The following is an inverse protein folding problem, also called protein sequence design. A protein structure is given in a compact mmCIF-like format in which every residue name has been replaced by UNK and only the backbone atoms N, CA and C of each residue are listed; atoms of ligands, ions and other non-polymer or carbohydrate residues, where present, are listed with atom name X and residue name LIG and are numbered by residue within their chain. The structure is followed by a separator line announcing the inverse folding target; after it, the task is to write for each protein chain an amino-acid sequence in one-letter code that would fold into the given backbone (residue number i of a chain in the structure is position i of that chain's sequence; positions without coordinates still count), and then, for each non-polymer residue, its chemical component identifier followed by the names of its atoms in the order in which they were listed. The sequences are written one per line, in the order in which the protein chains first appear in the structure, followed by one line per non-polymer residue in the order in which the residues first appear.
data_IF_518057520136
#
_entry.id   IF_518057520136
#
_cell.length_a   1.000
_cell.length_b   1.000
_cell.length_c   1.000
_cell.angle_alpha   90.00
_cell.angle_beta   90.00
_cell.angle_gamma   90.00
#
_symmetry.space_group_name_H-M   'P 1'
#
loop_
_entity.id
_entity.type
_entity.pdbx_description
1 polymer ?
#
# COMPACT_ATOMS: atom_id res chain seq x y z
N UNK A 1 82.75 77.89 74.59
CA UNK A 1 81.54 77.93 74.71
C UNK A 1 81.12 78.41 73.01
N UNK A 2 80.66 79.23 72.65
CA UNK A 2 80.64 79.39 71.55
C UNK A 2 80.61 78.27 69.97
N UNK A 3 82.01 77.93 70.19
CA UNK A 3 82.30 76.61 69.30
C UNK A 3 81.51 75.30 69.88
N UNK A 4 81.50 75.35 70.39
CA UNK A 4 80.69 73.81 71.71
C UNK A 4 79.28 74.45 71.65
N UNK A 5 78.86 74.95 71.09
CA UNK A 5 77.29 75.52 71.17
C UNK A 5 76.92 75.04 69.52
N UNK A 6 77.87 75.70 68.81
CA UNK A 6 77.98 75.95 67.14
C UNK A 6 77.79 74.27 67.24
N UNK A 7 78.74 73.28 67.32
CA UNK A 7 79.07 71.96 67.41
C UNK A 7 77.58 70.78 67.76
N UNK A 8 76.94 71.08 68.99
CA UNK A 8 75.83 70.84 69.54
C UNK A 8 74.45 70.85 68.47
N UNK A 9 74.94 72.29 68.07
CA UNK A 9 73.61 72.48 66.78
C UNK A 9 73.80 71.45 65.62
N UNK A 10 75.05 71.32 65.07
CA UNK A 10 75.05 70.60 64.21
C UNK A 10 75.65 69.47 64.21
N UNK A 11 75.53 68.69 65.84
CA UNK A 11 74.94 67.24 65.51
C UNK A 11 73.82 66.76 65.93
N UNK A 12 72.83 67.63 66.29
CA UNK A 12 71.55 67.91 66.21
C UNK A 12 70.67 67.92 65.31
N UNK A 13 70.78 69.04 64.35
CA UNK A 13 70.87 68.79 63.01
C UNK A 13 71.32 67.58 61.99
N UNK A 14 72.21 67.40 62.14
CA UNK A 14 72.69 66.01 61.53
C UNK A 14 72.16 64.85 62.34
N UNK A 15 71.95 64.36 63.15
CA UNK A 15 71.05 63.62 63.85
C UNK A 15 69.42 63.63 63.87
N UNK A 16 68.88 64.54 63.53
CA UNK A 16 67.46 65.29 63.11
C UNK A 16 67.15 64.77 61.32
N UNK A 17 68.18 65.11 60.37
CA UNK A 17 68.34 64.73 59.25
C UNK A 17 68.98 63.26 58.55
N UNK A 18 69.64 62.59 59.90
CA UNK A 18 69.53 60.93 60.01
C UNK A 18 68.46 60.08 60.08
N UNK A 19 67.92 60.70 61.28
CA UNK A 19 66.64 60.25 61.30
C UNK A 19 65.25 60.59 60.35
N UNK A 20 65.25 61.22 59.30
CA UNK A 20 64.70 61.84 58.68
C UNK A 20 64.97 60.72 57.27
N UNK A 21 66.59 60.70 56.35
CA UNK A 21 66.75 59.65 55.64
C UNK A 21 66.23 58.15 56.05
N UNK A 22 66.36 57.44 57.23
CA UNK A 22 66.34 56.61 57.90
C UNK A 22 64.22 56.19 57.74
N UNK A 23 63.75 57.25 58.13
CA UNK A 23 62.21 57.39 57.62
C UNK A 23 61.73 57.02 55.91
N UNK A 24 62.45 57.90 55.21
CA UNK A 24 62.41 58.10 54.25
C UNK A 24 62.93 57.09 53.76
N UNK A 25 63.72 56.22 53.90
CA UNK A 25 63.95 54.71 53.41
C UNK A 25 63.53 53.81 53.48
N UNK A 26 62.73 53.34 55.17
CA UNK A 26 62.18 53.13 55.35
C UNK A 26 60.98 52.60 54.55
N UNK A 27 60.00 53.76 54.46
CA UNK A 27 58.97 54.34 53.90
C UNK A 27 59.13 53.68 52.26
N UNK A 28 60.12 54.24 51.16
CA UNK A 28 60.84 53.97 50.19
C UNK A 28 60.57 52.26 49.59
N UNK A 29 61.40 51.68 51.16
CA UNK A 29 61.34 50.19 51.05
C UNK A 29 59.55 49.52 51.04
N UNK A 30 58.89 49.91 52.06
CA UNK A 30 58.26 49.50 52.30
C UNK A 30 56.62 49.81 50.68
N UNK A 31 57.11 50.69 50.08
CA UNK A 31 56.58 51.35 49.09
C UNK A 31 56.82 50.34 47.82
N UNK A 32 58.18 50.11 47.50
CA UNK A 32 59.58 49.07 47.19
C UNK A 32 58.87 47.51 46.95
N UNK A 33 58.60 47.32 48.01
CA UNK A 33 58.19 45.88 48.95
C UNK A 33 56.48 45.99 48.73
N UNK A 34 55.42 47.07 48.88
CA UNK A 34 53.87 46.77 48.08
C UNK A 34 54.27 46.83 46.74
N UNK A 35 54.80 47.98 46.01
CA UNK A 35 54.66 47.33 44.50
C UNK A 35 55.13 46.05 44.24
N UNK A 36 56.27 45.66 44.46
CA UNK A 36 56.50 43.65 44.17
C UNK A 36 56.01 42.95 44.37
N UNK A 37 54.94 43.03 45.68
CA UNK A 37 54.01 41.92 45.98
C UNK A 37 52.90 42.32 44.98
N UNK A 38 52.43 43.75 44.95
CA UNK A 38 51.28 44.12 44.20
C UNK A 38 51.62 43.42 41.89
N UNK A 39 53.05 43.71 41.73
CA UNK A 39 53.54 42.83 40.55
C UNK A 39 53.24 41.29 40.43
N UNK A 40 53.89 41.01 41.43
CA UNK A 40 53.51 39.29 41.74
C UNK A 40 51.80 38.96 41.59
N UNK A 41 51.35 39.43 42.37
CA UNK A 41 49.72 39.23 42.55
C UNK A 41 49.09 39.32 40.93
N UNK A 42 49.43 40.65 40.23
CA UNK A 42 48.91 40.69 39.21
C UNK A 42 49.53 39.76 37.67
N UNK A 43 50.94 39.54 38.01
CA UNK A 43 51.65 38.49 37.28
C UNK A 43 50.58 37.38 37.19
N UNK A 44 50.29 36.78 38.55
CA UNK A 44 49.44 35.30 39.16
C UNK A 44 48.05 35.38 38.08
N UNK A 45 47.69 36.65 38.22
CA UNK A 45 46.35 36.93 38.08
C UNK A 45 46.32 36.65 36.29
N UNK A 46 47.69 36.90 35.88
CA UNK A 46 47.45 37.13 34.38
C UNK A 46 48.01 36.04 33.94
N UNK A 47 48.55 35.48 34.23
CA UNK A 47 49.14 33.41 34.03
C UNK A 47 48.03 32.22 34.10
N UNK A 48 46.80 33.11 35.63
CA UNK A 48 45.31 32.37 35.32
C UNK A 48 44.89 32.58 34.44
N UNK A 49 44.73 33.77 33.98
CA UNK A 49 43.97 34.21 33.05
C UNK A 49 44.00 33.67 31.59
N UNK A 50 45.34 33.41 31.25
CA UNK A 50 46.46 32.81 30.00
C UNK A 50 45.87 31.42 30.26
N UNK A 51 45.84 30.59 31.35
CA UNK A 51 45.68 28.70 31.34
C UNK A 51 44.02 28.98 31.08
N UNK A 52 43.33 29.32 31.63
CA UNK A 52 42.01 29.30 31.48
C UNK A 52 41.59 29.75 29.88
N UNK A 53 42.15 30.87 29.70
CA UNK A 53 41.76 31.46 27.86
C UNK A 53 42.31 30.14 27.15
N UNK A 54 43.81 29.32 27.42
CA UNK A 54 43.99 28.11 26.97
C UNK A 54 43.24 27.38 26.84
N UNK A 55 42.43 26.87 28.11
CA UNK A 55 41.52 25.73 28.36
C UNK A 55 40.04 26.00 27.38
N UNK A 56 39.99 26.94 27.25
CA UNK A 56 38.72 27.51 26.92
C UNK A 56 38.64 27.48 25.37
N UNK A 57 39.65 27.70 25.19
CA UNK A 57 39.69 27.35 23.47
C UNK A 57 39.97 26.66 23.21
N UNK A 58 40.77 25.47 23.79
CA UNK A 58 40.78 24.05 23.47
C UNK A 58 39.36 23.41 23.69
N UNK A 59 38.29 23.85 24.61
CA UNK A 59 37.26 22.64 24.91
C UNK A 59 36.61 23.54 23.10
N UNK A 60 36.36 24.65 23.10
CA UNK A 60 36.18 25.53 21.86
C UNK A 60 36.33 24.58 20.65
N UNK A 61 37.46 24.40 20.35
CA UNK A 61 37.74 23.93 19.06
C UNK A 61 37.63 22.30 19.01
N UNK A 62 37.44 21.73 20.39
CA UNK A 62 36.66 20.19 20.49
C UNK A 62 35.48 20.46 19.85
N UNK A 63 34.72 20.69 20.45
CA UNK A 63 33.09 21.02 20.01
C UNK A 63 32.97 21.25 18.65
N UNK A 64 33.28 22.40 18.04
CA UNK A 64 33.53 22.95 16.77
C UNK A 64 34.05 21.67 15.98
N UNK A 65 34.67 20.70 16.20
CA UNK A 65 34.87 19.47 15.51
C UNK A 65 34.25 18.44 15.76
N UNK A 66 33.08 18.40 17.00
CA UNK A 66 32.28 17.51 16.87
C UNK A 66 30.67 17.82 16.50
N UNK A 67 30.61 19.16 16.27
CA UNK A 67 29.75 20.04 15.70
C UNK A 67 29.63 19.15 14.15
N UNK A 68 31.20 19.88 13.42
CA UNK A 68 30.99 19.40 12.02
C UNK A 68 31.05 18.14 11.82
N UNK A 69 31.42 17.38 12.54
CA UNK A 69 31.18 16.15 12.07
C UNK A 69 29.92 15.38 12.44
N UNK A 70 28.80 16.09 13.72
CA UNK A 70 27.22 15.86 13.95
C UNK A 70 26.54 16.44 12.71
N UNK A 71 27.06 17.09 11.87
CA UNK A 71 26.88 17.64 10.57
C UNK A 71 26.84 16.44 9.22
N UNK A 72 27.94 16.09 9.03
CA UNK A 72 28.27 15.36 8.39
C UNK A 72 27.61 13.95 8.19
N UNK A 73 27.48 13.53 9.75
CA UNK A 73 26.54 12.49 9.95
C UNK A 73 24.83 12.86 9.76
N UNK A 74 24.63 13.96 9.68
CA UNK A 74 23.43 13.99 9.55
C UNK A 74 23.18 14.15 8.09
N UNK A 75 24.15 15.06 7.26
CA UNK A 75 23.38 14.82 5.85
C UNK A 75 24.01 13.34 5.25
N UNK A 76 24.87 12.61 5.57
CA UNK A 76 24.82 11.12 5.54
C UNK A 76 23.87 10.29 5.55
N UNK A 77 22.86 10.58 7.19
CA UNK A 77 21.88 9.70 7.26
C UNK A 77 20.68 10.46 6.60
N UNK A 78 20.53 11.81 5.63
CA UNK A 78 19.63 12.25 4.85
C UNK A 78 19.47 11.84 3.59
N UNK A 79 20.75 11.80 3.05
CA UNK A 79 20.86 10.92 1.76
C UNK A 79 20.87 9.28 1.99
N UNK A 80 21.09 8.37 2.73
CA UNK A 80 20.64 6.97 2.90
C UNK A 80 19.28 7.04 2.77
N UNK A 81 18.42 7.56 3.48
CA UNK A 81 16.69 8.09 3.73
C UNK A 81 16.45 7.94 2.64
N UNK A 82 16.95 9.35 1.60
CA UNK A 82 16.00 9.78 0.49
C UNK A 82 16.56 8.46 -0.64
N UNK A 83 18.32 7.93 -0.76
CA UNK A 83 17.71 6.76 -1.20
C UNK A 83 17.28 5.78 -1.15
N UNK A 84 16.70 5.33 0.08
CA UNK A 84 15.70 4.03 0.55
C UNK A 84 14.49 4.47 0.42
N UNK A 85 14.51 5.89 0.09
CA UNK A 85 12.89 5.92 0.12
C UNK A 85 12.31 6.33 -1.88
N UNK A 86 13.52 6.11 -2.07
CA UNK A 86 13.59 6.25 -3.61
C UNK A 86 13.05 4.89 -4.12
N UNK A 87 14.17 3.98 -3.38
CA UNK A 87 13.71 2.39 -3.74
C UNK A 87 12.51 1.59 -3.71
N UNK A 88 12.16 1.98 -2.37
CA UNK A 88 10.27 1.43 -2.38
C UNK A 88 9.73 2.38 -3.27
N UNK A 89 9.65 3.55 -3.39
CA UNK A 89 8.75 4.44 -4.89
C UNK A 89 9.51 3.63 -6.04
N UNK A 90 10.76 3.14 -6.75
CA UNK A 90 10.42 2.42 -7.78
C UNK A 90 9.59 0.52 -7.31
N UNK A 91 10.39 0.26 -6.56
CA UNK A 91 9.59 -0.99 -6.16
C UNK A 91 7.94 -1.25 -6.47
N UNK A 92 7.53 0.24 -5.65
CA UNK A 92 5.84 -0.08 -5.35
C UNK A 92 5.85 0.29 -6.92
N UNK A 93 6.44 1.27 -7.55
CA UNK A 93 5.78 1.88 -8.87
C UNK A 93 6.12 0.15 -10.10
N UNK A 94 7.33 -0.70 -9.77
CA UNK A 94 6.88 -1.99 -10.35
C UNK A 94 5.89 -3.00 -10.19
N UNK A 95 5.58 -3.13 -8.86
CA UNK A 95 4.65 -3.83 -8.65
C UNK A 95 3.50 -3.34 -8.98
N UNK A 96 3.25 -2.02 -8.88
CA UNK A 96 1.64 -1.20 -10.05
C UNK A 96 1.37 -1.94 -11.45
N UNK A 97 3.02 -1.62 -11.68
CA UNK A 97 2.84 -2.02 -13.58
C UNK A 97 2.58 -3.37 -13.59
N UNK A 98 3.67 -3.79 -13.06
CA UNK A 98 2.98 -5.54 -12.98
C UNK A 98 1.63 -5.81 -12.86
N UNK A 99 1.02 -5.07 -11.59
CA UNK A 99 -0.40 -5.79 -11.58
C UNK A 99 -1.64 -5.11 -12.95
N UNK A 100 -1.08 -3.98 -13.34
CA UNK A 100 -1.41 -3.52 -14.06
C UNK A 100 -1.49 -4.09 -15.13
N UNK A 101 -0.59 -4.74 -15.99
CA UNK A 101 -0.42 -5.81 -16.98
C UNK A 101 -0.78 -7.13 -17.10
N UNK A 102 -0.73 -7.48 -15.66
CA UNK A 102 -1.78 -8.87 -15.44
C UNK A 102 -3.53 -8.65 -15.18
N UNK A 103 -3.94 -7.65 -14.67
CA UNK A 103 -5.29 -6.72 -15.04
C UNK A 103 -5.72 -6.60 -16.62
N UNK A 104 -4.82 -6.21 -17.24
CA UNK A 104 -5.10 -5.85 -19.01
C UNK A 104 -5.24 -6.57 -18.95
N UNK A 105 -4.26 -7.89 -19.16
CA UNK A 105 -4.22 -9.45 -19.62
C UNK A 105 -5.62 -10.35 -19.15
N UNK A 106 -5.85 -9.85 -18.14
CA UNK A 106 -6.68 -11.31 -17.50
C UNK A 106 -8.56 -10.18 -18.16
N UNK A 107 -8.64 -9.23 -18.21
CA UNK A 107 -9.83 -8.22 -18.79
C UNK A 107 -9.77 -8.90 -20.72
N UNK A 108 -8.38 -9.08 -21.13
CA UNK A 108 -8.43 -9.69 -22.55
C UNK A 108 -9.08 -11.04 -22.62
N UNK A 109 -8.85 -11.39 -21.94
CA UNK A 109 -8.96 -12.89 -21.99
C UNK A 109 -10.31 -13.32 -21.63
N UNK A 110 -10.97 -12.60 -20.59
CA UNK A 110 -12.07 -12.79 -20.49
C UNK A 110 -13.22 -12.26 -21.35
N UNK A 111 -12.57 -11.11 -22.03
CA UNK A 111 -13.42 -10.07 -23.24
C UNK A 111 -13.58 -11.62 -24.54
N UNK A 112 -12.33 -12.46 -24.44
CA UNK A 112 -12.19 -12.63 -25.80
C UNK A 112 -13.24 -14.58 -25.09
N UNK A 113 -13.13 -14.82 -24.09
CA UNK A 113 -14.02 -16.05 -23.48
C UNK A 113 -15.33 -15.49 -23.46
N UNK A 114 -15.99 -14.55 -23.27
CA UNK A 114 -17.52 -13.73 -23.75
C UNK A 114 -17.54 -13.73 -24.97
N UNK A 115 -17.05 -13.60 -26.10
CA UNK A 115 -17.29 -13.64 -27.21
C UNK A 115 -17.59 -14.79 -27.72
N UNK A 116 -16.53 -15.87 -27.49
CA UNK A 116 -16.72 -17.41 -27.58
C UNK A 116 -18.19 -17.76 -27.25
N UNK A 117 -18.58 -17.86 -25.84
CA UNK A 117 -19.81 -18.13 -25.46
C UNK A 117 -21.06 -17.33 -26.14
N UNK A 118 -20.59 -16.31 -26.36
CA UNK A 118 -21.94 -15.46 -27.53
C UNK A 118 -21.98 -16.12 -28.98
N UNK A 119 -20.98 -16.22 -29.74
CA UNK A 119 -21.00 -17.17 -30.54
C UNK A 119 -21.37 -18.64 -30.38
N UNK A 120 -21.16 -19.67 -29.83
CA UNK A 120 -21.45 -20.87 -28.96
C UNK A 120 -23.05 -20.77 -28.89
N UNK A 121 -23.59 -19.95 -27.95
CA UNK A 121 -25.05 -19.67 -27.94
C UNK A 121 -25.75 -18.91 -29.11
N UNK A 122 -25.38 -18.37 -30.14
CA UNK A 122 -25.93 -18.25 -31.11
C UNK A 122 -25.91 -19.44 -32.06
N UNK A 123 -25.01 -20.35 -32.60
CA UNK A 123 -24.94 -21.58 -32.56
C UNK A 123 -26.25 -22.53 -32.29
N UNK A 124 -26.59 -22.35 -31.26
CA UNK A 124 -27.40 -22.75 -30.31
C UNK A 124 -28.61 -22.62 -30.97
N UNK A 125 -28.64 -21.45 -30.49
CA UNK A 125 -30.28 -20.99 -31.10
C UNK A 125 -30.65 -21.09 -32.29
N UNK A 126 -29.52 -21.09 -33.31
CA UNK A 126 -29.85 -21.06 -35.13
C UNK A 126 -30.10 -22.89 -34.95
N UNK A 127 -29.75 -23.63 -34.62
CA UNK A 127 -30.04 -25.12 -34.54
C UNK A 127 -31.19 -25.32 -33.52
N UNK A 128 -31.60 -24.96 -32.82
CA UNK A 128 -32.86 -24.76 -32.32
C UNK A 128 -33.85 -24.56 -33.17
N UNK A 129 -33.29 -23.29 -33.85
CA UNK A 129 -34.70 -22.93 -34.87
C UNK A 129 -34.60 -23.66 -35.73
N UNK A 130 -33.47 -23.74 -36.58
CA UNK A 130 -33.67 -25.04 -37.79
C UNK A 130 -34.61 -26.41 -37.36
N UNK A 131 -34.42 -26.49 -35.97
CA UNK A 131 -34.86 -28.05 -35.37
C UNK A 131 -36.43 -27.70 -35.51
N UNK A 132 -36.81 -26.59 -34.92
CA UNK A 132 -38.02 -26.39 -35.04
C UNK A 132 -38.85 -26.15 -36.34
N UNK A 133 -38.32 -25.35 -37.18
CA UNK A 133 -39.16 -25.16 -38.20
C UNK A 133 -38.69 -26.48 -39.10
N UNK A 134 -38.01 -27.74 -39.05
CA UNK A 134 -38.13 -29.15 -39.45
C UNK A 134 -39.07 -29.78 -39.02
N UNK A 135 -39.59 -29.52 -37.97
CA UNK A 135 -40.48 -30.06 -37.34
C UNK A 135 -41.92 -29.68 -37.44
N UNK A 136 -41.91 -27.88 -38.01
CA UNK A 136 -42.88 -27.42 -38.27
C UNK A 136 -43.44 -28.00 -39.51
N UNK A 137 -42.26 -27.62 -40.71
CA UNK A 137 -42.55 -28.21 -42.01
C UNK A 137 -42.78 -29.83 -42.24
N UNK A 138 -42.66 -30.77 -41.07
CA UNK A 138 -43.23 -32.19 -41.19
C UNK A 138 -44.28 -31.94 -40.43
N UNK A 139 -45.07 -31.56 -39.71
CA UNK A 139 -45.97 -31.30 -39.02
C UNK A 139 -46.96 -30.82 -39.87
N UNK A 140 -46.68 -29.63 -40.89
CA UNK A 140 -47.38 -29.41 -41.88
C UNK A 140 -47.45 -30.33 -42.92
N UNK A 141 -46.85 -31.27 -43.34
CA UNK A 141 -46.84 -32.15 -44.43
C UNK A 141 -47.72 -33.41 -44.24
N UNK A 142 -47.71 -33.79 -42.51
CA UNK A 142 -48.64 -34.71 -41.77
C UNK A 142 -49.76 -34.03 -42.26
N UNK A 143 -50.40 -32.59 -41.83
CA UNK A 143 -51.78 -32.44 -41.55
C UNK A 143 -52.09 -32.00 -43.10
N UNK A 144 -51.36 -31.75 -44.16
CA UNK A 144 -52.04 -31.56 -45.52
C UNK A 144 -52.25 -32.95 -46.01
N UNK A 145 -51.60 -33.81 -45.67
CA UNK A 145 -52.05 -35.84 -46.18
C UNK A 145 -53.56 -35.74 -44.96
N UNK A 146 -53.61 -35.03 -44.05
CA UNK A 146 -54.60 -35.69 -43.10
C UNK A 146 -55.81 -34.82 -43.78
N UNK A 147 -55.67 -34.11 -44.42
CA UNK A 147 -57.16 -33.52 -44.85
C UNK A 147 -57.91 -34.99 -45.33
N UNK A 148 -58.42 -35.27 -44.57
CA UNK A 148 -59.33 -36.59 -44.49
C UNK A 148 -60.57 -36.21 -45.33
N UNK A 149 -61.00 -34.98 -44.55
CA UNK A 149 -62.40 -34.05 -45.17
C UNK A 149 -62.52 -33.75 -46.78
N UNK A 150 -60.95 -33.54 -46.91
CA UNK A 150 -61.76 -33.41 -48.75
C UNK A 150 -61.38 -34.38 -49.27
N UNK A 151 -61.67 -35.91 -48.56
CA UNK A 151 -61.45 -37.02 -49.38
C UNK A 151 -62.99 -37.22 -49.53
N UNK A 152 -63.47 -37.08 -48.11
CA UNK A 152 -65.13 -37.48 -47.96
C UNK A 152 -65.99 -36.05 -48.83
N UNK A 153 -65.53 -35.06 -48.54
CA UNK A 153 -66.16 -34.40 -49.25
C UNK A 153 -66.12 -34.18 -50.77
N UNK A 154 -65.07 -34.72 -51.49
CA UNK A 154 -65.51 -35.49 -53.34
C UNK A 154 -66.24 -36.78 -53.26
N UNK A 155 -66.25 -37.61 -52.36
CA UNK A 155 -67.21 -38.68 -52.10
C UNK A 155 -68.43 -37.70 -52.70
N UNK A 156 -68.98 -36.93 -51.24
CA UNK A 156 -70.00 -36.45 -51.11
C UNK A 156 -70.56 -35.18 -52.53
N UNK A 157 -70.02 -34.80 -52.95
CA UNK A 157 -70.25 -34.05 -54.31
C UNK A 157 -70.16 -35.12 -55.18
N UNK A 158 -69.22 -35.87 -55.78
CA UNK A 158 -69.70 -37.00 -56.75
C UNK A 158 -71.09 -37.44 -56.45
N UNK A 159 -71.33 -37.90 -54.99
CA UNK A 159 -72.92 -38.61 -54.97
C UNK A 159 -74.00 -37.45 -55.42
N UNK A 160 -73.73 -36.31 -55.15
CA UNK A 160 -74.39 -34.72 -55.15
C UNK A 160 -74.62 -34.56 -56.92
N UNK A 161 -73.64 -34.63 -57.65
CA UNK A 161 -73.81 -34.76 -58.68
C UNK A 161 -74.25 -36.11 -59.77
N UNK A 162 -74.69 -37.07 -58.99
CA UNK A 162 -75.22 -38.11 -59.24
C UNK A 162 -74.23 -39.17 -60.30
N UNK A 163 -72.86 -38.80 -60.06
CA UNK A 163 -72.04 -39.55 -60.89
C UNK A 163 -71.63 -41.07 -60.07
N UNK A 164 -72.70 -41.40 -58.36
CA UNK A 164 -72.31 -42.40 -58.04
C UNK A 164 -73.64 -42.64 -57.22
N UNK A 165 -73.57 -44.13 -57.67
CA UNK A 165 -74.57 -44.56 -56.56
C UNK A 165 -74.74 -44.29 -55.32
N UNK A 166 -76.37 -44.74 -54.45
CA UNK A 166 -76.13 -44.64 -53.24
C UNK A 166 -75.56 -45.52 -52.08
N UNK A 167 -75.62 -46.56 -52.91
CA UNK A 167 -75.00 -47.95 -52.44
C UNK A 167 -73.29 -47.78 -52.31
N UNK A 168 -72.64 -47.05 -53.76
CA UNK A 168 -71.80 -47.35 -53.57
C UNK A 168 -70.93 -46.02 -52.62
N UNK A 169 -71.81 -44.98 -52.24
CA UNK A 169 -71.20 -43.38 -52.03
C UNK A 169 -71.30 -43.89 -50.36
N UNK A 170 -72.34 -44.55 -49.89
CA UNK A 170 -72.18 -45.57 -48.42
C UNK A 170 -71.07 -46.44 -47.94
N UNK A 171 -71.00 -47.47 -49.01
CA UNK A 171 -69.64 -48.25 -49.19
C UNK A 171 -68.25 -47.26 -48.84
N UNK A 172 -68.43 -46.69 -49.82
CA UNK A 172 -66.79 -45.46 -49.53
C UNK A 172 -67.11 -44.68 -48.31
N UNK A 173 -68.05 -44.08 -47.87
CA UNK A 173 -67.89 -43.39 -46.95
C UNK A 173 -67.95 -43.84 -45.25
N UNK A 174 -68.31 -45.10 -45.45
CA UNK A 174 -67.68 -46.07 -44.50
C UNK A 174 -66.23 -46.71 -44.45
N UNK A 175 -66.07 -47.20 -45.01
CA UNK A 175 -64.76 -47.22 -45.60
C UNK A 175 -63.75 -46.03 -45.14
N UNK A 176 -64.13 -44.73 -45.51
CA UNK A 176 -63.28 -43.98 -45.55
C UNK A 176 -63.38 -43.39 -43.94
N UNK A 177 -64.34 -43.78 -43.27
CA UNK A 177 -64.65 -43.50 -41.75
C UNK A 177 -64.16 -44.69 -41.09
N UNK A 178 -63.65 -45.78 -41.72
CA UNK A 178 -63.12 -46.68 -40.65
C UNK A 178 -61.77 -46.96 -41.24
N UNK A 179 -61.03 -46.27 -42.21
CA UNK A 179 -59.44 -46.10 -42.53
C UNK A 179 -59.32 -44.94 -41.37
N UNK A 180 -60.48 -44.29 -41.02
CA UNK A 180 -59.92 -42.59 -40.37
C UNK A 180 -60.00 -43.47 -39.06
N UNK A 181 -60.86 -43.87 -38.57
CA UNK A 181 -60.83 -44.55 -36.95
C UNK A 181 -59.72 -45.59 -37.12
N UNK A 182 -59.38 -46.55 -38.07
CA UNK A 182 -57.93 -47.02 -37.55
C UNK A 182 -57.11 -46.72 -37.48
N UNK A 183 -56.92 -45.21 -38.69
CA UNK A 183 -55.43 -44.45 -38.47
C UNK A 183 -55.54 -44.07 -37.04
N UNK A 184 -56.66 -43.29 -36.55
CA UNK A 184 -56.56 -42.61 -35.44
C UNK A 184 -56.40 -44.12 -34.42
N UNK A 185 -56.97 -44.41 -34.16
CA UNK A 185 -56.50 -45.33 -32.84
C UNK A 185 -55.34 -46.21 -32.92
N UNK A 186 -54.87 -46.12 -33.84
CA UNK A 186 -53.00 -47.01 -34.19
C UNK A 186 -52.33 -45.58 -33.68
N UNK A 187 -52.75 -44.27 -33.88
CA UNK A 187 -52.21 -43.22 -33.26
C UNK A 187 -51.98 -42.43 -31.49
N UNK A 188 -53.69 -42.82 -31.41
CA UNK A 188 -53.88 -42.73 -30.03
C UNK A 188 -53.19 -43.90 -28.97
N UNK A 189 -53.29 -45.13 -29.64
CA UNK A 189 -52.05 -45.82 -28.65
C UNK A 189 -50.63 -45.77 -28.54
N UNK A 190 -50.53 -45.12 -30.10
CA UNK A 190 -49.08 -44.78 -30.43
C UNK A 190 -48.65 -43.23 -29.43
N UNK A 191 -49.55 -42.75 -29.12
CA UNK A 191 -49.11 -41.57 -27.86
C UNK A 191 -48.80 -42.05 -26.92
N UNK A 192 -48.02 -42.57 -26.91
CA UNK A 192 -47.01 -42.28 -25.29
C UNK A 192 -47.65 -41.21 -24.96
N UNK A 193 -47.52 -41.02 -23.33
CA UNK A 193 -47.75 -39.47 -22.66
C UNK A 193 -46.87 -38.79 -22.95
N UNK A 194 -46.89 -38.11 -24.05
CA UNK A 194 -45.90 -37.03 -25.21
C UNK A 194 -45.04 -36.23 -23.51
N UNK A 195 -43.56 -36.18 -23.65
CA UNK A 195 -42.99 -35.50 -22.33
C UNK A 195 -43.26 -34.23 -22.42
N UNK A 196 -43.72 -34.19 -21.02
CA UNK A 196 -44.91 -32.96 -20.83
C UNK A 196 -44.38 -32.05 -21.83
N UNK A 197 -45.54 -31.07 -21.86
CA UNK A 197 -46.01 -29.79 -23.03
C UNK A 197 -45.06 -28.61 -22.36
N UNK A 198 -44.53 -28.03 -23.84
CA UNK A 198 -43.43 -26.99 -23.10
C UNK A 198 -43.95 -26.07 -22.77
N UNK A 199 -45.65 -25.98 -22.26
CA UNK A 199 -46.28 -24.96 -21.28
C UNK A 199 -45.98 -25.22 -19.50
N UNK A 200 -45.33 -26.92 -19.66
CA UNK A 200 -44.67 -26.77 -18.24
C UNK A 200 -42.96 -27.45 -18.17
N UNK A 201 -42.66 -26.90 -19.05
CA UNK A 201 -40.79 -26.24 -19.17
C UNK A 201 -41.63 -25.23 -17.91
N UNK A 202 -41.57 -25.67 -16.00
CA UNK A 202 -40.90 -24.81 -15.91
C UNK A 202 -39.54 -24.33 -16.10
N UNK A 203 -38.93 -23.12 -15.79
CA UNK A 203 -37.54 -23.03 -16.33
C UNK A 203 -36.91 -23.99 -15.43
N UNK A 204 -36.75 -25.00 -16.01
CA UNK A 204 -35.07 -25.90 -15.76
C UNK A 204 -33.84 -25.14 -15.89
N UNK A 205 -33.48 -24.21 -15.47
CA UNK A 205 -32.50 -23.64 -15.42
C UNK A 205 -31.11 -24.57 -15.61
N UNK A 206 -30.88 -24.68 -16.70
CA UNK A 206 -29.64 -25.84 -16.65
C UNK A 206 -28.70 -25.94 -15.07
N UNK A 207 -29.17 -27.05 -14.45
CA UNK A 207 -29.01 -27.42 -13.16
C UNK A 207 -27.16 -27.30 -13.70
N UNK A 208 -26.89 -27.75 -15.16
CA UNK A 208 -25.48 -28.30 -15.52
C UNK A 208 -24.92 -26.90 -15.65
N UNK A 209 -23.79 -25.97 -15.22
CA UNK A 209 -23.38 -24.72 -15.51
C UNK A 209 -22.98 -25.42 -17.04
N UNK A 210 -23.29 -24.61 -18.14
CA UNK A 210 -22.49 -24.45 -19.68
C UNK A 210 -20.88 -24.68 -19.34
N UNK A 211 -20.56 -26.20 -19.55
CA UNK A 211 -19.79 -26.43 -19.23
C UNK A 211 -18.62 -26.65 -20.62
N UNK A 212 -17.47 -26.02 -20.88
CA UNK A 212 -16.46 -25.73 -22.53
C UNK A 212 -16.85 -26.96 -22.87
N UNK A 213 -17.27 -27.03 -23.85
CA UNK A 213 -17.39 -28.25 -24.91
C UNK A 213 -15.55 -28.99 -25.18
N UNK A 214 -14.57 -28.13 -24.62
CA UNK A 214 -13.26 -29.00 -24.95
C UNK A 214 -12.75 -29.59 -23.49
N UNK A 215 -12.75 -31.02 -23.98
CA UNK A 215 -12.28 -31.85 -22.24
C UNK A 215 -11.02 -31.43 -22.27
N UNK A 216 -10.44 -30.73 -22.55
CA UNK A 216 -8.82 -30.41 -22.78
C UNK A 216 -8.52 -29.17 -21.57
N UNK A 217 -9.77 -28.06 -21.90
CA UNK A 217 -9.39 -26.93 -20.88
C UNK A 217 -10.01 -26.67 -19.82
N UNK A 218 -9.07 -26.10 -18.68
CA UNK A 218 -9.81 -26.10 -17.34
C UNK A 218 -10.59 -25.58 -16.75
N UNK A 219 -11.53 -25.50 -16.53
CA UNK A 219 -12.74 -24.53 -16.17
C UNK A 219 -12.35 -23.29 -15.31
N UNK A 220 -12.81 -22.24 -15.88
CA UNK A 220 -12.18 -20.89 -14.95
C UNK A 220 -12.21 -21.09 -13.37
N UNK A 221 -13.39 -21.92 -12.84
CA UNK A 221 -12.95 -22.53 -11.36
C UNK A 221 -11.54 -22.93 -11.07
N UNK A 222 -11.34 -23.87 -11.59
CA UNK A 222 -10.40 -24.91 -11.95
C UNK A 222 -8.87 -24.00 -12.30
N UNK A 223 -9.29 -22.94 -12.96
CA UNK A 223 -7.90 -22.11 -13.27
C UNK A 223 -8.00 -20.69 -11.87
N UNK A 224 -8.76 -20.21 -11.76
CA UNK A 224 -9.01 -19.47 -10.17
C UNK A 224 -8.44 -20.33 -9.05
N UNK A 225 -8.75 -22.01 -8.74
CA UNK A 225 -8.16 -22.62 -7.74
C UNK A 225 -6.75 -23.24 -8.14
N UNK A 226 -6.42 -23.07 -9.57
CA UNK A 226 -4.60 -23.35 -10.26
C UNK A 226 -3.86 -21.95 -9.77
N UNK A 227 -4.82 -20.45 -9.86
CA UNK A 227 -3.98 -19.38 -9.26
C UNK A 227 -3.95 -19.50 -7.80
N UNK A 228 -4.78 -19.80 -7.17
CA UNK A 228 -5.00 -19.57 -5.79
C UNK A 228 -3.87 -20.62 -5.08
N UNK A 229 -3.50 -21.62 -5.67
CA UNK A 229 -2.33 -22.17 -5.29
C UNK A 229 -1.15 -21.87 -5.91
N UNK A 230 -0.87 -21.56 -6.74
CA UNK A 230 0.40 -21.60 -7.22
C UNK A 230 0.63 -19.90 -6.50
N UNK A 231 -0.25 -18.88 -6.08
CA UNK A 231 -0.07 -17.93 -5.25
C UNK A 231 0.56 -18.19 -3.70
N UNK A 232 -0.28 -19.96 -2.95
CA UNK A 232 -0.28 -19.77 -1.71
C UNK A 232 1.50 -20.73 -1.66
N UNK A 233 1.52 -21.38 -3.21
CA UNK A 233 3.31 -21.74 -2.92
C UNK A 233 4.31 -21.01 -3.47
N UNK A 234 3.62 -19.58 -4.14
CA UNK A 234 5.06 -18.41 -3.98
C UNK A 234 4.92 -17.75 -2.67
N UNK A 235 4.17 -17.82 -1.40
CA UNK A 235 3.90 -17.49 -0.33
C UNK A 235 4.97 -18.58 0.60
N UNK A 236 4.68 -19.85 -0.07
CA UNK A 236 5.73 -20.63 1.02
C UNK A 236 7.00 -20.48 0.33
N UNK A 237 7.25 -20.44 -0.84
CA UNK A 237 8.93 -20.51 -1.34
C UNK A 237 9.00 -19.11 -0.81
N UNK A 238 9.01 -17.51 -0.81
CA UNK A 238 9.18 -16.76 -0.67
C UNK A 238 9.32 -17.01 1.42
N UNK A 239 8.83 -17.79 2.20
CA UNK A 239 8.91 -17.65 3.12
C UNK A 239 9.65 -18.60 3.71
N UNK A 240 10.31 -19.49 2.64
CA UNK A 240 12.06 -20.89 2.86
C UNK A 240 12.44 -20.01 2.61
N UNK A 241 12.88 -18.73 1.26
CA UNK A 241 14.24 -18.33 0.50
C UNK A 241 14.48 -17.16 1.73
N UNK A 242 14.13 -17.18 2.94
CA UNK A 242 15.15 -16.27 3.67
C UNK A 242 14.96 -14.55 3.96
N UNK A 243 14.46 -14.28 2.67
CA UNK A 243 14.28 -13.04 2.29
C UNK A 243 12.91 -12.85 3.70
N UNK A 244 13.80 -11.52 4.86
CA UNK A 244 13.11 -11.21 5.85
C UNK A 244 11.81 -10.64 5.28
N UNK A 245 10.68 -11.21 4.80
CA UNK A 245 9.59 -10.25 4.58
C UNK A 245 9.68 -8.97 6.04
N UNK A 246 9.16 -7.89 5.83
CA UNK A 246 9.01 -6.54 6.70
C UNK A 246 7.68 -7.19 7.30
N UNK A 247 7.79 -6.74 8.92
CA UNK A 247 7.25 -7.31 9.32
C UNK A 247 5.94 -7.12 9.14
N UNK A 248 5.09 -8.37 9.36
CA UNK A 248 3.50 -8.08 9.18
C UNK A 248 3.39 -7.01 9.83
N UNK A 249 2.51 -6.15 9.34
CA UNK A 249 2.22 -5.07 10.36
C UNK A 249 0.36 -5.48 10.98
N UNK A 250 0.96 -6.15 11.89
CA UNK A 250 -0.71 -6.49 12.46
C UNK A 250 -1.23 -5.45 12.78
N UNK A 251 -2.56 -5.24 12.05
CA UNK A 251 -3.58 -4.55 12.23
C UNK A 251 -4.22 -4.74 13.16
N UNK A 252 -3.74 -4.95 14.50
CA UNK A 252 -4.16 -5.34 15.91
C UNK A 252 -4.97 -3.97 15.68
N UNK A 253 -6.75 -4.34 16.02
CA UNK A 253 -7.61 -3.19 15.63
C UNK A 253 -7.82 -2.80 17.38
N UNK A 254 -6.51 -2.58 18.02
CA UNK A 254 -6.09 -1.88 19.43
C UNK A 254 -5.95 -0.63 19.32
N UNK A 255 -6.51 0.38 19.28
CA UNK A 255 -6.63 2.07 19.57
C UNK A 255 -6.38 1.93 20.79
N UNK A 256 -5.19 2.44 21.05
CA UNK A 256 -4.74 3.34 22.59
C UNK A 256 -3.61 2.68 23.32
N UNK A 257 -2.45 3.01 22.47
CA UNK A 257 -1.04 3.28 23.78
C UNK A 257 0.38 3.29 22.61
N UNK A 258 0.29 4.34 21.91
CA UNK A 258 1.52 4.81 21.04
C UNK A 258 2.41 4.68 22.51
N UNK A 259 3.42 3.37 22.18
CA UNK A 259 4.78 3.85 22.76
C UNK A 259 5.20 4.11 21.44
N UNK A 260 5.76 5.72 20.89
CA UNK A 260 6.24 5.77 20.66
C UNK A 260 8.05 6.15 21.20
N UNK A 261 8.44 4.92 21.00
CA UNK A 261 10.00 4.84 20.53
C UNK A 261 10.38 6.18 19.95
N UNK A 262 10.33 7.54 20.42
CA UNK A 262 10.68 8.55 19.91
C UNK A 262 11.87 8.17 18.81
N UNK A 263 11.61 8.76 17.69
CA UNK A 263 12.65 8.40 16.43
C UNK A 263 14.06 8.87 17.06
N UNK A 264 15.16 8.48 16.21
CA UNK A 264 16.40 9.25 17.17
C UNK A 264 16.65 10.37 16.69
N UNK A 265 16.03 11.25 15.99
CA UNK A 265 15.69 12.48 15.77
C UNK A 265 15.52 13.47 16.59
N UNK A 266 14.04 12.91 17.32
CA UNK A 266 13.87 13.14 18.59
C UNK A 266 14.91 13.62 19.67
N UNK A 267 15.48 12.44 19.80
CA UNK A 267 16.33 12.25 21.24
C UNK A 267 18.04 13.11 20.63
N UNK A 268 18.22 13.71 18.95
CA UNK A 268 19.47 14.58 19.35
C UNK A 268 18.72 15.94 19.14
N UNK A 269 17.48 16.27 19.15
CA UNK A 269 17.07 17.60 19.46
C UNK A 269 17.02 17.62 20.97
N UNK A 270 16.36 16.69 21.90
CA UNK A 270 16.30 16.80 23.13
C UNK A 270 17.56 17.35 23.59
N UNK A 271 18.74 16.55 22.99
CA UNK A 271 20.24 16.51 23.47
C UNK A 271 20.92 18.17 23.40
N UNK A 272 20.35 18.72 22.09
CA UNK A 272 20.96 19.91 21.41
C UNK A 272 20.29 21.02 22.62
N UNK A 273 18.91 20.34 22.75
CA UNK A 273 18.20 21.64 23.75
C UNK A 273 18.74 21.77 25.06
N UNK A 274 19.25 20.59 25.91
CA UNK A 274 19.97 20.35 26.90
C UNK A 274 21.61 20.33 26.96
N UNK A 275 22.23 20.73 26.06
CA UNK A 275 23.57 21.35 25.46
C UNK A 275 23.55 22.91 25.50
N UNK A 276 22.65 23.54 25.09
CA UNK A 276 22.17 25.21 25.22
C UNK A 276 21.65 25.58 26.66
N UNK A 277 21.16 24.74 27.32
CA UNK A 277 20.78 24.95 28.46
C UNK A 277 21.77 24.61 30.01
N UNK A 278 22.90 24.20 29.18
CA UNK A 278 24.08 24.28 30.11
C UNK A 278 25.50 24.91 29.89
N UNK A 279 24.93 25.50 28.48
CA UNK A 279 25.96 26.86 27.74
C UNK A 279 25.67 27.75 28.30
N UNK A 280 24.00 27.84 28.57
CA UNK A 280 23.46 29.50 29.13
C UNK A 280 23.74 29.28 31.13
N UNK A 281 24.08 28.40 31.29
CA UNK A 281 23.99 28.26 32.91
C UNK A 281 25.45 28.68 33.57
N UNK A 282 26.53 28.13 32.39
CA UNK A 282 28.21 28.68 32.74
C UNK A 282 28.51 30.14 32.62
N UNK A 283 27.22 30.54 32.32
CA UNK A 283 27.69 32.15 31.58
C UNK A 283 27.65 33.00 32.51
N UNK A 284 26.96 32.63 34.27
CA UNK A 284 27.16 33.16 35.75
C UNK A 284 27.32 34.69 35.52
N UNK A 285 26.39 35.57 35.24
CA UNK A 285 26.21 36.95 35.05
C UNK A 285 26.61 37.32 36.54
N UNK A 286 28.47 37.88 36.91
CA UNK A 286 28.61 38.47 37.86
C UNK A 286 27.51 39.63 38.64
N UNK A 287 27.33 39.68 39.76
CA UNK A 287 26.14 40.89 39.77
C UNK A 287 27.16 42.11 39.92
N UNK A 288 26.80 43.12 39.15
CA UNK A 288 27.44 44.68 38.95
C UNK A 288 27.38 45.19 40.26
N UNK A 289 28.32 45.32 41.31
CA UNK A 289 28.40 45.97 42.51
C UNK A 289 28.58 47.13 41.91
N UNK A 290 28.28 48.40 41.91
CA UNK A 290 28.81 49.28 41.72
C UNK A 290 29.29 50.29 42.93
N UNK A 291 29.90 51.04 42.47
CA UNK A 291 30.61 51.83 43.56
C UNK A 291 29.48 53.23 44.41
#
# INVERSE_FOLDING_TARGET
ELLDAHRHTVDTSRAEKEMSLQTIEAKAQEDIDGAVAARKHALERSQLALERAGAASERAFMLDKEVTRLYTLVAQCMADRDAKRQDLVRSAEHDIRQKKQETDKNVRDLSAFACEMQEDAFVSIETMQKNVRASSSCAGGLSSSRSRFEKLYNVAISRATEAMSEQTYQTEREKLIGEWYGSWATHVDALVPGPPCLAQETVLRPTTPMTPRSENRPRSVDLARQRALQSAQLFISNRQSGESLPPLVELDGTTGRSLQAAPPQARLVERLDNLVERLDLDSGGRPRTAP
#
